data_IF_976227883527
#
_entry.id   IF_976227883527
#
_cell.length_a   1.000
_cell.length_b   1.000
_cell.length_c   1.000
_cell.angle_alpha   90.00
_cell.angle_beta   90.00
_cell.angle_gamma   90.00
#
_symmetry.space_group_name_H-M   'P 1'
#
loop_
_entity.id
_entity.type
_entity.pdbx_description
1 polymer ?
#
# COMPACT_ATOMS: atom_id res chain seq x y z
N UNK A 1 -0.70 -3.58 20.49
CA UNK A 1 -1.44 -2.34 19.71
C UNK A 1 -3.14 -2.40 20.13
N UNK A 2 -3.52 -1.63 20.11
CA UNK A 2 -5.02 -1.65 20.46
C UNK A 2 -5.95 -1.25 19.01
N UNK A 3 -6.74 -2.11 18.85
CA UNK A 3 -7.95 -2.29 17.99
C UNK A 3 -9.02 -1.66 18.24
N UNK A 4 -9.57 -0.67 17.49
CA UNK A 4 -11.00 -0.37 17.48
C UNK A 4 -11.43 -0.90 16.12
N UNK A 5 -12.40 -1.23 16.42
CA UNK A 5 -13.35 -1.80 15.41
C UNK A 5 -15.42 -0.92 15.02
N UNK A 6 -15.33 -0.53 13.79
CA UNK A 6 -16.44 -0.24 13.42
C UNK A 6 -17.41 -0.92 12.31
N UNK A 7 -18.76 -0.90 12.31
CA UNK A 7 -19.60 -1.44 11.45
C UNK A 7 -19.25 -0.89 9.95
N UNK A 8 -19.67 0.62 10.03
CA UNK A 8 -19.37 1.32 9.55
C UNK A 8 -18.66 2.56 9.52
N UNK A 9 -17.46 3.27 8.62
CA UNK A 9 -17.31 4.63 8.74
C UNK A 9 -16.90 5.20 7.50
N UNK A 10 -16.95 6.82 7.58
CA UNK A 10 -16.63 7.53 6.51
C UNK A 10 -15.10 6.77 6.14
N UNK A 11 -14.26 6.71 6.54
CA UNK A 11 -12.67 6.20 6.49
C UNK A 11 -12.13 6.17 7.44
N UNK A 12 -11.35 5.66 7.48
CA UNK A 12 -10.00 4.65 9.08
C UNK A 12 -9.59 5.67 8.94
N UNK A 13 -8.39 6.31 7.81
CA UNK A 13 -7.80 7.31 8.42
C UNK A 13 -8.21 8.57 8.96
N UNK A 14 -9.80 8.54 8.60
CA UNK A 14 -10.43 10.12 9.35
C UNK A 14 -10.43 9.44 10.91
N UNK A 15 -10.74 8.04 11.24
CA UNK A 15 -11.06 7.76 12.22
C UNK A 15 -9.41 7.98 13.39
N UNK A 16 -8.54 7.24 12.49
CA UNK A 16 -7.08 7.21 13.19
C UNK A 16 -6.56 8.81 13.73
N UNK A 17 -6.85 9.50 13.00
CA UNK A 17 -6.31 11.07 13.55
C UNK A 17 -6.53 11.68 15.28
N UNK A 18 -6.97 10.88 15.55
CA UNK A 18 -7.05 10.52 17.16
C UNK A 18 -6.65 9.69 18.03
N UNK A 19 -5.62 8.95 16.91
CA UNK A 19 -5.00 7.87 17.69
C UNK A 19 -3.59 8.12 17.92
N UNK A 20 -3.09 7.26 18.51
CA UNK A 20 -1.53 7.43 19.04
C UNK A 20 -1.15 6.03 18.37
N UNK A 21 0.51 6.45 18.40
CA UNK A 21 1.11 5.40 17.52
C UNK A 21 0.99 4.09 18.17
N UNK A 22 0.85 3.14 17.34
CA UNK A 22 0.41 1.54 17.54
C UNK A 22 -1.11 1.69 17.50
N UNK A 23 -1.96 2.28 17.38
CA UNK A 23 -3.53 1.87 17.65
C UNK A 23 -3.93 1.86 15.88
N UNK A 24 -4.55 0.92 16.09
CA UNK A 24 -5.31 0.67 14.80
C UNK A 24 -7.23 0.47 14.66
N UNK A 25 -7.17 0.97 13.51
CA UNK A 25 -8.72 1.50 13.34
C UNK A 25 -9.36 0.67 12.31
N UNK A 26 -10.68 0.02 12.36
CA UNK A 26 -10.80 -1.54 11.49
C UNK A 26 -12.39 -0.80 10.91
N UNK A 27 -12.53 -1.35 9.82
CA UNK A 27 -13.97 -0.70 9.46
C UNK A 27 -14.41 -1.91 8.45
N UNK A 28 -15.60 -2.74 8.25
CA UNK A 28 -16.72 -3.56 7.86
C UNK A 28 -16.84 -2.63 6.64
N UNK A 29 -17.22 -1.71 6.83
CA UNK A 29 -17.30 -0.42 5.50
C UNK A 29 -17.13 0.96 5.43
N UNK A 30 -16.46 1.27 4.48
CA UNK A 30 -16.24 2.63 4.61
C UNK A 30 -17.04 3.69 3.09
N UNK A 31 -18.13 4.48 3.84
CA UNK A 31 -18.77 5.02 2.74
C UNK A 31 -18.10 6.55 1.82
N UNK A 32 -16.90 6.72 2.53
CA UNK A 32 -15.79 7.22 1.57
C UNK A 32 -14.72 7.21 1.57
N UNK A 33 -14.47 5.63 1.36
CA UNK A 33 -12.42 5.12 1.32
C UNK A 33 -12.03 5.70 0.69
N UNK A 34 -10.63 6.12 0.87
CA UNK A 34 -9.71 7.13 -0.23
C UNK A 34 -8.22 6.60 -0.82
N UNK A 35 -8.54 6.66 -2.00
CA UNK A 35 -6.90 6.44 -1.98
C UNK A 35 -5.79 7.89 -2.87
N UNK A 36 -4.93 7.47 -3.07
CA UNK A 36 -4.63 8.68 -3.50
C UNK A 36 -4.91 9.46 -4.67
N UNK A 37 -3.98 10.78 -5.26
CA UNK A 37 -4.82 11.60 -6.08
C UNK A 37 -6.60 11.41 -6.52
N UNK A 38 -7.50 11.79 -5.19
CA UNK A 38 -8.63 11.46 -5.14
C UNK A 38 -9.37 10.39 -5.74
N UNK A 39 -8.41 9.28 -6.08
CA UNK A 39 -9.18 7.58 -6.06
C UNK A 39 -10.13 6.96 -4.94
N UNK A 40 -10.84 6.41 -5.34
CA UNK A 40 -12.13 6.00 -3.94
C UNK A 40 -11.23 4.89 -3.96
N UNK A 41 -11.24 4.31 -2.83
CA UNK A 41 -10.94 2.59 -2.59
C UNK A 41 -12.45 2.13 -2.28
N UNK A 42 -12.79 1.15 -3.37
CA UNK A 42 -14.12 0.50 -3.55
C UNK A 42 -14.00 -0.99 -2.56
N UNK A 43 -14.35 -1.33 -1.43
CA UNK A 43 -14.70 -2.30 -1.11
C UNK A 43 -16.02 -2.91 -0.71
N UNK A 44 -16.42 -3.96 -0.99
CA UNK A 44 -17.60 -4.95 -0.47
C UNK A 44 -17.40 -5.03 1.11
N UNK A 45 -18.35 -4.55 1.84
CA UNK A 45 -18.78 -4.90 2.91
C UNK A 45 -18.48 -5.97 3.47
N UNK A 46 -17.68 -6.67 4.50
CA UNK A 46 -17.56 -7.48 5.01
C UNK A 46 -16.63 -8.80 4.63
N UNK A 47 -16.06 -8.17 3.47
CA UNK A 47 -15.15 -9.04 2.57
C UNK A 47 -14.26 -8.71 2.88
N UNK A 48 -13.66 -7.57 2.72
CA UNK A 48 -12.47 -7.16 2.75
C UNK A 48 -11.65 -6.82 4.30
N UNK A 49 -10.54 -6.92 4.14
CA UNK A 49 -9.73 -5.30 5.58
C UNK A 49 -9.35 -4.07 4.45
N UNK A 50 -10.35 -2.93 5.45
CA UNK A 50 -10.02 -1.77 5.60
C UNK A 50 -9.70 -1.37 7.12
N UNK A 51 -8.02 -0.87 7.11
CA UNK A 51 -7.71 -0.37 8.71
C UNK A 51 -6.94 0.91 8.26
N UNK A 52 -6.41 1.09 9.44
CA UNK A 52 -5.86 2.06 9.44
C UNK A 52 -4.58 1.96 10.62
N UNK A 53 -3.48 1.82 10.91
CA UNK A 53 -2.17 2.24 11.65
C UNK A 53 -1.92 3.37 11.80
N UNK A 54 -1.82 3.69 13.25
CA UNK A 54 -1.12 4.80 13.59
C UNK A 54 0.25 4.72 13.80
N UNK A 55 0.85 5.40 12.61
CA UNK A 55 2.61 5.07 12.73
C UNK A 55 3.27 6.09 13.97
N UNK A 56 4.46 5.56 14.24
CA UNK A 56 5.10 6.49 14.18
C UNK A 56 6.36 6.75 13.67
N UNK A 57 7.36 8.34 13.85
CA UNK A 57 7.90 8.45 12.95
C UNK A 57 7.80 9.45 12.01
N UNK A 58 6.99 10.34 12.31
CA UNK A 58 6.73 11.84 11.61
C UNK A 58 7.49 12.90 11.94
N UNK A 59 8.67 12.83 13.12
CA UNK A 59 9.68 13.53 12.86
C UNK A 59 11.18 12.78 12.26
N UNK A 60 10.89 12.44 11.45
CA UNK A 60 11.47 12.04 9.89
C UNK A 60 11.75 13.01 8.96
N UNK A 61 12.17 13.24 8.41
CA UNK A 61 12.38 14.13 6.68
C UNK A 61 11.16 13.56 6.14
N UNK A 62 10.75 14.78 5.50
CA UNK A 62 9.14 14.08 4.56
C UNK A 62 9.46 13.21 3.41
N UNK A 63 11.01 13.17 3.29
CA UNK A 63 11.71 12.60 2.28
C UNK A 63 11.47 11.04 2.73
N UNK A 64 12.17 10.40 3.61
CA UNK A 64 11.93 9.41 4.49
C UNK A 64 10.20 8.68 4.87
N UNK A 65 9.29 10.32 5.17
CA UNK A 65 8.21 9.50 6.05
C UNK A 65 7.30 9.39 4.16
N UNK A 66 7.93 9.46 3.08
CA UNK A 66 7.34 9.47 1.62
C UNK A 66 7.42 7.98 1.06
N UNK A 67 8.67 7.50 1.63
CA UNK A 67 8.87 6.21 1.33
C UNK A 67 8.27 5.11 2.37
N UNK A 68 7.59 5.53 3.07
CA UNK A 68 6.24 4.75 4.18
C UNK A 68 5.64 3.61 3.62
N UNK A 69 4.67 4.28 2.22
CA UNK A 69 4.10 2.98 1.42
C UNK A 69 4.69 2.39 0.89
N UNK A 70 6.11 2.13 0.23
CA UNK A 70 6.59 1.14 0.15
C UNK A 70 7.29 0.22 1.28
N UNK A 71 7.54 0.75 2.64
CA UNK A 71 7.46 0.01 4.02
C UNK A 71 6.41 -0.79 3.94
N UNK A 72 5.27 -0.26 3.97
CA UNK A 72 3.94 -0.81 4.38
C UNK A 72 3.46 -1.69 3.57
N UNK A 73 3.37 -1.68 2.38
CA UNK A 73 3.59 -2.19 0.75
C UNK A 73 4.55 -3.74 1.15
N UNK A 74 5.64 -3.83 1.27
CA UNK A 74 6.61 -4.74 1.57
C UNK A 74 6.23 -5.20 2.83
N UNK A 75 5.55 -4.78 3.89
CA UNK A 75 4.85 -5.55 4.94
C UNK A 75 3.92 -6.15 4.75
N UNK A 76 2.95 -6.36 3.81
CA UNK A 76 1.91 -6.58 3.49
C UNK A 76 2.39 -7.50 2.51
N UNK A 77 3.35 -7.99 1.45
CA UNK A 77 3.91 -8.63 0.66
C UNK A 77 4.43 -10.18 1.65
N UNK A 78 5.22 -9.46 2.70
CA UNK A 78 6.13 -10.85 3.45
C UNK A 78 4.97 -11.44 4.41
N UNK A 79 3.41 -10.59 5.13
CA UNK A 79 2.48 -11.29 5.72
C UNK A 79 1.98 -12.31 4.73
N UNK A 80 1.62 -11.93 3.41
CA UNK A 80 0.62 -12.91 2.28
C UNK A 80 1.44 -13.30 1.54
N UNK A 81 2.38 -13.18 0.95
CA UNK A 81 3.25 -14.03 0.42
C UNK A 81 4.01 -15.52 0.17
N UNK A 82 3.41 -15.85 1.52
CA UNK A 82 2.75 -17.51 1.62
C UNK A 82 1.63 -17.87 0.71
N UNK A 83 0.61 -17.42 0.47
CA UNK A 83 -0.67 -17.47 0.07
C UNK A 83 -0.59 -17.43 -1.30
N UNK A 84 0.08 -16.22 -1.80
CA UNK A 84 0.19 -15.93 -3.36
C UNK A 84 1.73 -14.95 -3.81
N UNK A 85 2.29 -15.46 -5.01
CA UNK A 85 2.99 -14.68 -5.70
C UNK A 85 2.78 -13.18 -5.36
N UNK A 86 3.27 -12.49 -4.77
CA UNK A 86 2.83 -11.09 -4.58
C UNK A 86 4.20 -10.00 -4.90
N UNK A 87 4.15 -8.69 -5.40
CA UNK A 87 4.63 -7.86 -5.69
C UNK A 87 4.16 -6.52 -5.60
N UNK A 88 5.40 -5.46 -5.43
CA UNK A 88 5.21 -4.12 -5.05
C UNK A 88 5.43 -3.45 -6.69
N UNK A 89 4.50 -2.88 -6.69
CA UNK A 89 4.44 -1.67 -7.65
C UNK A 89 4.07 -0.40 -7.28
N UNK A 90 5.47 0.32 -7.85
CA UNK A 90 5.74 1.84 -6.91
C UNK A 90 4.40 2.26 -7.39
N UNK A 91 3.78 3.73 -6.61
CA UNK A 91 4.52 3.68 -4.96
C UNK A 91 4.07 3.02 -4.29
N UNK A 92 2.73 2.32 -4.17
CA UNK A 92 1.75 2.09 -3.26
C UNK A 92 0.65 0.85 -3.19
N UNK A 93 1.11 0.28 -4.49
CA UNK A 93 0.26 -1.14 -4.76
C UNK A 93 0.83 -2.33 -4.48
N UNK A 94 -0.17 -3.32 -3.82
CA UNK A 94 0.76 -4.82 -4.26
C UNK A 94 -0.19 -5.63 -5.31
N UNK A 95 0.43 -6.29 -6.24
CA UNK A 95 -0.19 -7.06 -6.98
C UNK A 95 -0.12 -8.41 -6.99
N UNK A 96 -0.96 -8.96 -7.67
CA UNK A 96 -0.71 -10.56 -7.64
C UNK A 96 -1.12 -10.78 -9.09
N UNK A 97 0.09 -11.80 -9.93
CA UNK A 97 -0.78 -11.88 -11.42
C UNK A 97 -0.50 -9.99 -12.12
N UNK A 98 -0.25 -9.38 -12.14
CA UNK A 98 -0.59 -7.71 -12.38
C UNK A 98 -2.01 -7.26 -12.10
N UNK A 99 -2.75 -7.83 -11.14
CA UNK A 99 -3.90 -7.11 -10.73
C UNK A 99 -3.61 -6.75 -9.13
N UNK A 100 -4.09 -6.13 -8.89
CA UNK A 100 -4.32 -5.19 -7.59
C UNK A 100 -4.84 -6.03 -6.42
N UNK A 101 -4.13 -6.38 -5.49
CA UNK A 101 -4.48 -6.66 -4.22
C UNK A 101 -4.99 -6.10 -2.94
N UNK A 102 -4.01 -5.44 -2.99
CA UNK A 102 -4.10 -4.07 -1.91
C UNK A 102 -3.03 -2.68 -2.38
N UNK A 103 -3.65 -1.63 -1.93
CA UNK A 103 -3.61 -0.10 -1.85
C UNK A 103 -2.67 0.22 -0.31
N UNK A 104 -2.13 1.13 -0.46
CA UNK A 104 -1.51 1.46 0.54
C UNK A 104 -1.77 3.25 0.80
N UNK A 105 -2.26 4.36 1.75
CA UNK A 105 -2.37 5.25 1.76
C UNK A 105 -1.75 6.10 2.96
N UNK A 106 -0.62 6.55 2.90
CA UNK A 106 0.09 7.42 4.23
C UNK A 106 -0.12 8.48 4.07
N UNK A 107 -0.56 9.38 5.30
CA UNK A 107 -0.91 10.58 5.50
C UNK A 107 -0.36 11.17 7.13
N UNK A 108 0.41 12.23 6.71
CA UNK A 108 0.85 13.03 8.01
C UNK A 108 -0.19 13.54 8.92
N UNK A 109 0.40 13.38 10.38
CA UNK A 109 -0.99 13.86 10.94
C UNK A 109 -0.36 14.47 12.42
N UNK A 110 -0.24 15.32 12.46
CA UNK A 110 0.91 16.34 12.86
C UNK A 110 2.05 15.63 12.89
N UNK A 111 2.30 14.71 14.68
CA UNK A 111 3.73 14.57 14.81
C UNK A 111 3.42 12.88 14.43
N UNK A 112 2.48 12.02 14.08
CA UNK A 112 2.26 10.76 13.84
C UNK A 112 1.87 10.94 12.32
N UNK A 113 1.99 9.53 11.16
CA UNK A 113 1.49 9.04 10.53
C UNK A 113 0.32 8.16 9.89
N UNK A 114 -0.56 8.30 9.79
CA UNK A 114 -1.30 7.15 9.03
C UNK A 114 -1.54 6.35 8.23
N UNK A 115 -1.46 5.10 8.15
CA UNK A 115 -0.85 4.42 7.36
C UNK A 115 -2.41 3.67 6.83
N UNK A 116 -3.04 3.88 5.81
CA UNK A 116 -4.52 3.29 5.80
C UNK A 116 -3.55 2.48 4.78
N UNK A 117 -4.48 1.04 4.61
CA UNK A 117 -4.51 -0.11 4.31
C UNK A 117 -5.55 -0.76 3.64
N UNK A 118 -6.05 -0.82 3.06
CA UNK A 118 -7.27 -1.75 1.99
C UNK A 118 -6.60 -3.10 1.13
N UNK A 119 -6.80 -4.18 1.59
CA UNK A 119 -6.40 -5.64 0.88
C UNK A 119 -7.84 -6.21 1.03
N UNK A 120 -7.85 -6.67 -0.57
CA UNK A 120 -9.00 -7.54 -1.14
C UNK A 120 -8.84 -9.12 -0.30
N UNK A 121 -9.66 -9.42 0.69
CA UNK A 121 -9.23 -10.82 1.12
C UNK A 121 -10.43 -11.52 0.58
N UNK A 122 -11.91 -11.82 0.56
CA UNK A 122 -12.93 -12.32 0.07
C UNK A 122 -13.51 -12.17 -1.16
N UNK A 123 -13.24 -10.86 -1.59
CA UNK A 123 -13.86 -10.25 -2.69
C UNK A 123 -13.80 -10.80 -3.68
N UNK A 124 -14.71 -11.85 -4.46
CA UNK A 124 -14.61 -12.40 -5.61
C UNK A 124 -15.22 -11.61 -7.05
N UNK A 125 -16.46 -11.27 -6.90
CA UNK A 125 -16.94 -9.93 -7.78
C UNK A 125 -16.40 -8.50 -7.44
N UNK A 126 -15.88 -7.87 -8.28
CA UNK A 126 -15.24 -6.44 -8.58
C UNK A 126 -16.21 -5.72 -10.00
N UNK A 127 -16.51 -4.24 -9.20
CA UNK A 127 -16.94 -3.52 -10.04
C UNK A 127 -16.51 -3.48 -11.51
N UNK A 128 -17.47 -3.12 -12.83
CA UNK A 128 -16.63 -3.87 -14.26
C UNK A 128 -15.67 -3.18 -14.61
N UNK A 129 -15.31 -1.80 -13.81
CA UNK A 129 -14.51 -0.30 -14.04
C UNK A 129 -13.13 -0.68 -13.53
N UNK A 130 -13.22 -1.94 -12.35
CA UNK A 130 -11.78 -2.58 -12.02
C UNK A 130 -11.37 -3.65 -11.93
N UNK A 131 -12.41 -4.49 -12.50
CA UNK A 131 -12.48 -5.91 -12.61
C UNK A 131 -11.46 -6.70 -12.98
N UNK A 132 -11.08 -5.95 -14.32
CA UNK A 132 -9.51 -6.69 -15.12
C UNK A 132 -8.42 -6.22 -14.17
N UNK A 133 -8.47 -5.23 -13.59
CA UNK A 133 -7.17 -5.14 -12.31
C UNK A 133 -7.33 -5.26 -11.37
N UNK A 134 -8.25 -5.48 -10.50
CA UNK A 134 -8.38 -6.01 -9.31
C UNK A 134 -8.73 -7.58 -8.80
N UNK A 135 -7.74 -8.33 -7.85
CA UNK A 135 -8.21 -9.45 -7.25
C UNK A 135 -8.16 -9.59 -5.66
N UNK A 136 -8.49 -10.85 -4.96
CA UNK A 136 -8.53 -11.11 -3.93
C UNK A 136 -7.57 -11.97 -3.23
N UNK A 137 -7.32 -12.22 -2.12
CA UNK A 137 -6.64 -13.98 -1.92
C UNK A 137 -7.46 -14.77 -2.17
N UNK A 138 -8.89 -14.36 -1.69
CA UNK A 138 -10.33 -15.89 -2.04
C UNK A 138 -10.08 -16.12 -3.90
N UNK A 139 -9.95 -14.50 -4.83
CA UNK A 139 -10.09 -15.63 -5.84
C UNK A 139 -8.38 -16.20 -6.72
N UNK A 140 -7.63 -15.60 -5.57
CA UNK A 140 -6.55 -16.42 -6.57
C UNK A 140 -6.55 -17.71 -5.60
N UNK A 141 -6.47 -18.05 -4.64
CA UNK A 141 -6.41 -19.41 -3.84
C UNK A 141 -7.13 -20.26 -3.98
N UNK A 142 -8.87 -20.34 -4.67
CA UNK A 142 -9.98 -20.69 -4.58
C UNK A 142 -10.75 -21.20 -3.32
N UNK A 143 -10.42 -20.55 -2.48
CA UNK A 143 -10.79 -20.45 -0.88
C UNK A 143 -11.26 -19.18 -0.02
N UNK A 144 -11.64 -19.19 1.04
CA UNK A 144 -11.79 -18.41 1.36
C UNK A 144 -11.09 -18.08 2.94
N UNK A 145 -10.93 -16.84 3.70
CA UNK A 145 -9.90 -16.37 4.81
C UNK A 145 -10.51 -15.90 5.94
N UNK A 146 -10.05 -16.48 6.99
CA UNK A 146 -10.58 -15.45 8.35
C UNK A 146 -9.39 -14.24 7.91
N UNK A 147 -10.55 -12.62 8.20
CA UNK A 147 -9.62 -11.88 7.91
C UNK A 147 -8.94 -11.29 9.09
N UNK A 148 -9.25 -11.58 10.37
CA UNK A 148 -8.52 -11.50 11.89
C UNK A 148 -7.47 -11.78 11.68
N UNK A 149 -7.63 -13.03 10.98
CA UNK A 149 -6.29 -13.81 10.79
C UNK A 149 -4.94 -13.18 9.71
N UNK A 150 -5.66 -12.73 9.05
CA UNK A 150 -5.01 -11.59 7.90
C UNK A 150 -4.43 -11.04 8.26
N UNK A 151 -5.31 -9.74 8.97
CA UNK A 151 -5.23 -9.02 10.13
C UNK A 151 -3.93 -9.29 10.63
N UNK A 152 -4.02 -9.99 11.75
CA UNK A 152 -3.12 -10.38 12.68
C UNK A 152 -1.88 -10.57 11.80
N UNK A 153 -1.83 -11.34 10.76
CA UNK A 153 -0.41 -11.42 10.08
C UNK A 153 0.51 -9.83 9.38
N UNK A 154 -0.81 -9.63 9.22
CA UNK A 154 -0.21 -7.95 8.65
C UNK A 154 0.41 -7.38 9.68
N UNK A 155 -0.22 -7.20 10.87
CA UNK A 155 0.06 -6.21 11.43
C UNK A 155 1.30 -6.46 12.65
N UNK A 156 1.65 -7.59 12.47
CA UNK A 156 2.84 -8.84 12.92
C UNK A 156 4.26 -8.08 12.33
N UNK A 157 4.02 -8.38 10.77
CA UNK A 157 4.76 -8.30 9.75
C UNK A 157 5.00 -6.50 9.79
N UNK A 158 4.29 -5.91 9.48
CA UNK A 158 4.13 -4.18 10.02
C UNK A 158 4.89 -3.72 10.76
N UNK A 159 4.44 -4.04 12.17
CA UNK A 159 5.64 -3.70 13.25
C UNK A 159 6.85 -4.29 13.26
N UNK A 160 7.50 -5.22 12.07
CA UNK A 160 8.98 -5.29 12.19
C UNK A 160 9.31 -4.69 11.01
N UNK A 161 9.13 -4.97 10.11
CA UNK A 161 8.88 -3.34 8.93
C UNK A 161 9.30 -1.86 9.23
N UNK A 162 8.30 -2.24 9.67
CA UNK A 162 8.44 -0.32 10.35
C UNK A 162 9.17 -0.32 11.39
N UNK A 163 9.41 -1.26 12.73
CA UNK A 163 10.43 -0.96 13.21
C UNK A 163 11.59 -1.08 12.30
N UNK A 164 12.08 -2.08 12.03
CA UNK A 164 13.25 -1.94 11.31
C UNK A 164 14.03 -0.55 10.20
N UNK A 165 12.70 -0.26 9.65
CA UNK A 165 12.58 1.20 8.65
C UNK A 165 13.28 2.50 10.04
N UNK A 166 12.71 2.69 11.07
CA UNK A 166 12.68 3.42 12.22
C UNK A 166 13.96 3.31 13.10
N UNK A 167 14.72 1.77 13.04
CA UNK A 167 15.96 1.88 13.96
C UNK A 167 17.43 1.92 12.48
N UNK A 168 16.68 1.89 11.55
CA UNK A 168 18.22 1.14 10.32
C UNK A 168 17.86 2.37 9.25
N UNK A 169 16.72 2.71 9.31
CA UNK A 169 16.20 4.10 7.68
C UNK A 169 15.82 2.61 6.92
N UNK A 170 15.22 3.80 5.56
CA UNK A 170 14.93 3.16 4.26
C UNK A 170 15.75 2.28 3.63
N UNK A 171 17.49 2.78 3.47
CA UNK A 171 17.99 1.85 2.72
C UNK A 171 18.45 0.50 3.05
N UNK A 172 18.12 0.50 4.50
CA UNK A 172 18.25 -0.93 4.89
C UNK A 172 17.23 -2.51 3.95
N UNK A 173 16.24 -1.64 3.60
CA UNK A 173 14.97 -2.23 2.82
C UNK A 173 15.00 -2.68 1.71
N UNK A 174 16.09 -1.86 1.08
CA UNK A 174 16.71 -1.73 -0.46
C UNK A 174 17.00 -3.38 -0.99
N UNK A 175 17.50 -3.84 -0.55
CA UNK A 175 17.15 -4.88 -0.75
C UNK A 175 16.22 -5.86 -0.91
N UNK A 176 15.28 -6.07 -0.32
CA UNK A 176 14.56 -6.64 -0.14
C UNK A 176 12.79 -6.25 -1.00
N UNK A 177 13.16 -4.98 -0.99
CA UNK A 177 12.26 -4.04 -2.15
C UNK A 177 12.76 -4.38 -3.27
N UNK A 178 14.01 -4.05 -4.12
CA UNK A 178 14.40 -4.74 -5.27
C UNK A 178 13.81 -6.15 -5.54
N UNK A 179 13.73 -7.15 -4.12
CA UNK A 179 13.15 -8.44 -4.87
C UNK A 179 11.98 -8.46 -5.25
N UNK A 180 10.93 -8.07 -5.11
CA UNK A 180 9.16 -7.64 -4.75
C UNK A 180 9.05 -6.74 -5.78
N UNK A 181 9.94 -5.33 -6.94
CA UNK A 181 9.39 -4.60 -7.48
C UNK A 181 8.96 -5.30 -8.63
N UNK A 182 8.33 -5.17 -9.14
CA UNK A 182 7.69 -5.57 -10.93
C UNK A 182 7.50 -4.86 -11.76
N UNK A 183 8.08 -3.46 -11.60
CA UNK A 183 8.16 -2.27 -12.36
C UNK A 183 9.81 -2.80 -13.32
N UNK A 184 10.47 -2.95 -12.21
CA UNK A 184 11.99 -2.97 -12.53
C UNK A 184 12.02 -4.06 -13.87
N UNK A 185 12.98 -3.40 -14.79
CA UNK A 185 13.69 -4.21 -15.78
C UNK A 185 12.44 -4.11 -16.85
N UNK A 186 11.19 -2.83 -16.99
CA UNK A 186 10.57 -2.92 -17.94
C UNK A 186 9.88 -1.25 -18.42
N UNK A 187 9.39 -1.32 -19.43
CA UNK A 187 9.07 -0.16 -19.87
C UNK A 187 7.83 0.30 -19.29
N UNK A 188 8.08 1.91 -18.34
CA UNK A 188 6.82 1.83 -17.94
C UNK A 188 6.55 3.49 -18.39
N UNK A 189 5.35 4.07 -18.23
CA UNK A 189 4.86 5.29 -18.22
C UNK A 189 4.52 5.99 -16.88
N UNK A 190 5.32 7.05 -16.29
CA UNK A 190 4.77 7.45 -15.07
C UNK A 190 3.89 8.84 -15.09
N UNK A 191 2.64 8.88 -15.14
CA UNK A 191 1.94 10.46 -15.26
C UNK A 191 2.17 10.74 -13.82
N UNK A 192 2.58 11.83 -13.74
CA UNK A 192 3.05 12.70 -12.46
C UNK A 192 1.76 13.09 -11.49
N UNK A 193 1.67 13.47 -10.86
CA UNK A 193 0.70 14.35 -9.78
C UNK A 193 0.60 15.83 -10.73
N UNK A 194 1.23 16.11 -11.18
CA UNK A 194 1.22 17.66 -12.08
C UNK A 194 0.38 17.33 -13.31
N UNK A 195 -0.87 18.20 -13.48
CA UNK A 195 -2.02 17.75 -14.21
C UNK A 195 -0.99 18.19 -15.93
N UNK A 196 -0.42 19.16 -15.14
CA UNK A 196 0.36 19.86 -16.59
C UNK A 196 1.39 19.50 -17.12
N UNK A 197 2.04 18.14 -16.29
CA UNK A 197 3.22 18.28 -16.46
C UNK A 197 2.95 16.69 -17.89
N UNK A 198 3.96 16.67 -18.13
CA UNK A 198 4.04 15.58 -19.45
C UNK A 198 4.22 14.08 -18.65
N UNK A 199 3.74 12.91 -19.00
CA UNK A 199 4.01 11.36 -18.45
C UNK A 199 4.99 11.59 -18.79
N UNK A 200 6.30 10.72 -17.66
CA UNK A 200 7.36 10.53 -17.86
C UNK A 200 7.11 8.91 -18.78
N UNK A 201 8.28 8.63 -19.70
CA UNK A 201 7.93 6.42 -20.37
C UNK A 201 9.85 6.88 -20.64
N UNK A 202 9.72 5.57 -20.03
CA UNK A 202 10.79 5.02 -20.28
C UNK A 202 11.50 3.67 -19.66
N UNK A 203 12.29 3.09 -19.71
CA UNK A 203 12.86 1.95 -19.07
C UNK A 203 13.10 1.96 -17.82
N UNK A 204 12.48 1.35 -16.72
CA UNK A 204 12.26 1.51 -15.38
C UNK A 204 13.85 0.86 -14.76
N UNK A 205 14.48 1.37 -13.99
CA UNK A 205 15.33 1.08 -13.38
C UNK A 205 15.27 0.60 -11.54
N UNK A 206 14.02 0.68 -11.12
CA UNK A 206 13.44 -0.41 -10.16
C UNK A 206 13.36 1.06 -9.32
N UNK A 207 12.92 1.04 -7.61
CA UNK A 207 12.86 1.74 -6.76
C UNK A 207 14.37 1.91 -6.48
N UNK A 208 14.69 3.45 -6.36
CA UNK A 208 16.18 3.74 -5.53
C UNK A 208 15.79 3.59 -4.31
N UNK A 209 17.24 3.90 -3.66
CA UNK A 209 17.43 3.68 -2.16
C UNK A 209 17.22 5.10 -1.03
N UNK A 210 16.19 5.80 -1.79
CA UNK A 210 15.55 7.48 -1.45
C UNK A 210 14.05 6.82 -1.46
N UNK A 211 13.79 5.85 -2.50
CA UNK A 211 12.03 5.88 -2.80
C UNK A 211 11.53 6.15 -3.88
N UNK A 212 12.73 7.02 -4.40
CA UNK A 212 12.40 7.15 -5.77
C UNK A 212 12.07 6.14 -6.99
N UNK A 213 11.89 6.23 -8.11
CA UNK A 213 11.22 5.39 -9.18
C UNK A 213 12.23 5.92 -10.06
N UNK A 214 13.11 5.14 -10.77
CA UNK A 214 14.21 5.29 -11.89
C UNK A 214 13.85 5.19 -13.41
N UNK A 215 13.93 6.16 -13.85
CA UNK A 215 13.34 5.61 -15.27
C UNK A 215 13.93 6.38 -16.18
N UNK A 216 14.73 5.67 -17.02
CA UNK A 216 15.75 6.10 -17.78
C UNK A 216 16.93 6.81 -17.33
N UNK A 217 17.16 6.45 -16.04
CA UNK A 217 18.16 6.67 -15.34
C UNK A 217 17.75 8.47 -14.30
N UNK A 218 16.83 8.52 -14.28
CA UNK A 218 16.08 9.72 -13.83
C UNK A 218 15.44 9.25 -12.77
N UNK A 219 15.38 10.05 -11.51
CA UNK A 219 14.34 9.94 -10.28
C UNK A 219 13.02 10.56 -10.63
N UNK A 220 12.20 9.83 -10.03
CA UNK A 220 10.82 10.23 -10.01
C UNK A 220 10.07 10.00 -8.97
N UNK A 221 10.07 11.09 -8.04
CA UNK A 221 9.48 11.09 -6.53
C UNK A 221 7.84 10.86 -6.53
N UNK A 222 7.36 11.48 -7.40
CA UNK A 222 5.86 11.23 -7.39
C UNK A 222 5.28 10.80 -8.59
N UNK A 223 3.94 10.21 -8.30
CA UNK A 223 3.38 9.87 -9.87
C UNK A 223 2.51 8.31 -9.58
N UNK A 224 1.77 8.28 -10.40
CA UNK A 224 1.47 6.71 -10.69
C UNK A 224 1.91 5.95 -12.39
N UNK A 225 2.54 4.71 -11.65
CA UNK A 225 3.29 4.46 -12.73
C UNK A 225 2.58 3.57 -13.84
N UNK A 226 2.60 2.93 -14.86
CA UNK A 226 2.18 2.20 -15.89
C UNK A 226 2.75 1.34 -16.48
N UNK A 227 2.74 0.29 -16.79
CA UNK A 227 3.38 -1.05 -17.67
C UNK A 227 3.22 -0.32 -18.88
N UNK A 228 4.10 0.23 -19.54
CA UNK A 228 3.93 0.48 -21.04
C UNK A 228 3.47 -0.99 -22.03
N UNK A 229 2.19 -0.28 -23.18
CA UNK A 229 2.50 -1.83 -23.67
C UNK A 229 3.28 -2.62 -24.91
#
# INVERSE_FOLDING_TARGET
MRIFRKETTVSTNLDAREGVPGDVFVAEHQSAGRGRLDHTWLSAKGENLTFSVVLAGADRSPAEIATLPLVVGLAVIKALGRFAPLALKWPNDVLSGGRKLAGILCERNGDNVIAGIGINVNQTSFPPKIAARATSLAAICGRSFNRDEVLSDVLESLDRWHGKWLAEGFVSLHGDLAAVDCLRGRTVCVRQVDDDAAPVSGFCGGIAKDGSLIVDGRPIYAGEAHIGG
#
